data_IF_003442483004
#
_entry.id   IF_003442483004
#
_cell.length_a   1.000
_cell.length_b   1.000
_cell.length_c   1.000
_cell.angle_alpha   90.00
_cell.angle_beta   90.00
_cell.angle_gamma   90.00
#
_symmetry.space_group_name_H-M   'P 1'
#
loop_
_entity.id
_entity.type
_entity.pdbx_description
1 polymer ?
#
# COMPACT_ATOMS: atom_id res chain seq x y z
N UNK A 1 21.63 4.02 -24.53
CA UNK A 1 20.66 2.93 -24.39
C UNK A 1 21.57 2.09 -23.70
N UNK A 2 22.15 2.57 -22.38
CA UNK A 2 23.41 1.75 -21.64
C UNK A 2 22.85 0.84 -20.18
N UNK A 3 21.59 0.98 -20.18
CA UNK A 3 21.00 0.42 -18.48
C UNK A 3 21.19 -0.82 -18.77
N UNK A 4 21.58 -1.94 -19.34
CA UNK A 4 21.36 -3.47 -19.90
C UNK A 4 21.95 -4.12 -20.05
N UNK A 5 23.57 -3.81 -20.55
CA UNK A 5 24.67 -4.05 -21.41
C UNK A 5 25.74 -4.55 -19.99
N UNK A 6 25.33 -4.22 -18.57
CA UNK A 6 26.35 -4.37 -17.73
C UNK A 6 25.58 -4.60 -16.58
N UNK A 7 24.50 -4.69 -16.66
CA UNK A 7 23.60 -5.29 -15.01
C UNK A 7 23.62 -6.86 -15.02
N UNK A 8 23.91 -6.85 -13.55
CA UNK A 8 24.16 -7.97 -13.11
C UNK A 8 22.62 -8.95 -12.77
N UNK A 9 22.45 -10.11 -13.49
CA UNK A 9 21.14 -10.81 -13.47
C UNK A 9 21.19 -10.75 -12.03
N UNK A 10 19.77 -10.48 -11.72
CA UNK A 10 19.60 -10.15 -9.97
C UNK A 10 18.09 -11.58 -10.17
N UNK A 11 17.75 -12.13 -11.33
CA UNK A 11 16.31 -12.68 -11.58
C UNK A 11 16.14 -14.55 -10.99
N UNK A 12 17.45 -14.72 -10.75
CA UNK A 12 17.23 -15.84 -9.71
C UNK A 12 17.36 -15.50 -8.15
N UNK A 13 18.33 -13.69 -7.70
CA UNK A 13 17.65 -13.73 -6.68
C UNK A 13 16.53 -13.62 -6.47
N UNK A 14 15.67 -13.11 -6.50
CA UNK A 14 14.32 -12.73 -7.04
C UNK A 14 13.62 -14.12 -6.51
N UNK A 15 13.71 -14.59 -7.71
CA UNK A 15 12.76 -16.04 -7.86
C UNK A 15 13.28 -16.89 -6.75
N UNK A 16 14.19 -16.91 -5.71
CA UNK A 16 14.86 -17.39 -4.90
C UNK A 16 13.54 -16.75 -3.43
N UNK A 17 13.87 -15.36 -3.48
CA UNK A 17 13.23 -14.95 -2.12
C UNK A 17 11.98 -14.65 -2.14
N UNK A 18 11.18 -15.00 -3.32
CA UNK A 18 9.53 -14.98 -3.36
C UNK A 18 9.27 -16.28 -3.34
N UNK A 19 10.04 -17.78 -3.89
CA UNK A 19 9.69 -19.12 -3.46
C UNK A 19 10.03 -19.24 -1.96
N UNK A 20 11.06 -19.17 -1.29
CA UNK A 20 10.56 -18.98 -0.01
C UNK A 20 9.51 -18.39 0.87
N UNK A 21 9.18 -16.81 0.36
CA UNK A 21 8.06 -16.50 0.74
C UNK A 21 6.99 -17.20 0.55
N UNK A 22 6.70 -17.34 -0.38
CA UNK A 22 5.27 -18.36 -0.32
C UNK A 22 5.35 -19.69 -0.25
N UNK A 23 7.00 -20.40 -0.01
CA UNK A 23 6.70 -21.72 1.19
C UNK A 23 6.53 -21.27 2.53
N UNK A 24 6.57 -19.97 3.24
CA UNK A 24 6.54 -19.51 4.56
C UNK A 24 4.54 -19.07 4.39
N UNK A 25 4.07 -19.13 3.24
CA UNK A 25 2.52 -18.78 3.43
C UNK A 25 2.90 -16.61 3.88
N UNK A 26 3.80 -16.61 3.52
CA UNK A 26 3.71 -14.69 3.13
C UNK A 26 3.12 -14.50 1.51
N UNK A 27 2.21 -13.73 1.71
CA UNK A 27 1.63 -12.81 0.48
C UNK A 27 2.46 -12.26 0.05
N UNK A 28 2.40 -12.42 -1.28
CA UNK A 28 2.95 -11.71 -2.63
C UNK A 28 3.52 -10.39 -2.33
N UNK A 29 2.84 -9.63 -1.91
CA UNK A 29 2.84 -8.00 -1.60
C UNK A 29 3.97 -7.71 -0.46
N UNK A 30 3.97 -8.75 0.63
CA UNK A 30 4.81 -8.67 1.47
C UNK A 30 5.89 -9.23 1.79
N UNK A 31 6.54 -9.73 0.93
CA UNK A 31 7.66 -10.88 0.63
C UNK A 31 9.24 -10.45 0.95
N UNK A 32 8.98 -9.24 0.40
CA UNK A 32 9.72 -7.96 0.03
C UNK A 32 10.40 -6.80 1.82
N UNK A 33 11.52 -6.96 2.17
CA UNK A 33 12.07 -5.56 3.24
C UNK A 33 11.17 -4.16 2.77
N UNK A 34 11.31 -3.69 1.54
CA UNK A 34 10.91 -2.65 1.17
C UNK A 34 9.03 -2.72 1.51
N UNK A 35 8.45 -4.07 0.76
CA UNK A 35 7.28 -3.95 0.81
C UNK A 35 6.84 -3.28 2.24
N UNK A 36 7.03 -2.92 3.07
CA UNK A 36 6.64 -2.30 4.26
C UNK A 36 6.59 -1.45 4.71
N UNK A 37 7.76 -0.72 3.96
CA UNK A 37 7.75 0.83 3.70
C UNK A 37 6.88 1.27 2.46
N UNK A 38 6.70 0.72 1.21
CA UNK A 38 5.32 1.22 0.29
C UNK A 38 4.03 1.02 0.91
N UNK A 39 3.41 -0.04 1.93
CA UNK A 39 2.25 -0.37 2.42
C UNK A 39 1.99 0.17 3.28
N UNK A 40 2.94 0.60 4.13
CA UNK A 40 2.53 1.56 5.45
C UNK A 40 1.52 2.42 5.23
N UNK A 41 2.63 3.70 4.21
CA UNK A 41 2.16 5.02 3.84
C UNK A 41 0.57 4.50 2.98
N UNK A 42 0.27 3.61 2.24
CA UNK A 42 -0.66 3.50 1.30
C UNK A 42 -1.96 2.71 2.52
N UNK A 43 -1.82 2.38 3.23
CA UNK A 43 -2.90 1.82 3.90
C UNK A 43 -3.42 2.96 5.02
N UNK A 44 -2.24 3.86 5.56
CA UNK A 44 -2.50 5.13 6.00
C UNK A 44 -3.55 6.35 4.49
N UNK A 45 -2.97 6.55 3.79
CA UNK A 45 -3.82 7.38 2.65
C UNK A 45 -5.19 6.24 2.40
N UNK A 46 -5.25 5.19 2.68
CA UNK A 46 -6.14 4.63 2.09
C UNK A 46 -7.39 4.14 3.46
N UNK A 47 -7.27 4.07 4.79
CA UNK A 47 -8.23 4.11 5.52
C UNK A 47 -8.13 5.42 6.23
N UNK A 48 -7.42 6.42 6.17
CA UNK A 48 -7.45 7.74 6.33
C UNK A 48 -8.81 8.62 5.51
N UNK A 49 -8.99 7.90 4.04
CA UNK A 49 -9.30 8.80 2.94
C UNK A 49 -11.05 7.88 3.34
N UNK A 50 -10.65 6.56 3.71
CA UNK A 50 -12.11 5.89 3.59
C UNK A 50 -12.77 6.59 5.06
N UNK A 51 -12.19 6.42 6.34
CA UNK A 51 -12.54 6.75 7.61
C UNK A 51 -13.35 8.11 7.49
N UNK A 52 -12.45 9.37 6.88
CA UNK A 52 -12.58 10.28 6.16
C UNK A 52 -13.93 10.83 5.48
N UNK A 53 -14.00 9.88 4.29
CA UNK A 53 -14.96 9.75 3.44
C UNK A 53 -16.59 9.39 4.50
N UNK A 54 -16.32 8.33 5.09
CA UNK A 54 -17.60 7.67 5.97
C UNK A 54 -18.25 8.64 7.05
N UNK A 55 -17.08 9.56 7.41
CA UNK A 55 -17.80 10.57 8.49
C UNK A 55 -18.32 11.93 8.07
N UNK A 56 -17.92 12.37 6.87
CA UNK A 56 -18.40 13.04 5.88
C UNK A 56 -20.07 12.84 5.34
N UNK A 57 -20.04 11.57 4.80
CA UNK A 57 -21.26 10.90 4.90
C UNK A 57 -21.98 10.77 5.95
N UNK A 58 -21.96 10.04 7.17
CA UNK A 58 -23.18 10.63 8.29
C UNK A 58 -22.88 12.15 8.70
N UNK A 59 -22.06 12.60 8.37
CA UNK A 59 -22.51 14.35 8.59
C UNK A 59 -23.51 14.54 7.26
N UNK A 60 -23.28 14.89 6.21
CA UNK A 60 -24.13 14.99 5.28
C UNK A 60 -25.61 13.98 6.06
N UNK A 61 -26.04 13.03 5.87
CA UNK A 61 -27.01 12.62 6.24
C UNK A 61 -27.94 13.29 7.17
N UNK A 62 -26.87 13.78 8.27
CA UNK A 62 -27.45 15.07 9.50
C UNK A 62 -27.41 16.61 8.77
N UNK A 63 -27.39 16.72 8.17
CA UNK A 63 -27.54 18.18 7.73
C UNK A 63 -26.10 19.09 7.85
N UNK A 64 -25.31 18.52 7.87
CA UNK A 64 -24.25 19.04 8.42
C UNK A 64 -23.03 18.96 6.71
N UNK A 65 -22.80 19.95 6.16
CA UNK A 65 -21.77 20.08 4.95
C UNK A 65 -20.04 20.87 5.39
N UNK A 66 -20.12 20.98 6.47
CA UNK A 66 -18.88 21.07 6.87
C UNK A 66 -17.94 19.88 7.82
N UNK A 67 -16.61 19.88 7.84
CA UNK A 67 -15.99 18.83 7.98
C UNK A 67 -16.27 19.48 9.96
N UNK A 68 -16.18 20.92 10.52
CA UNK A 68 -16.24 20.88 11.57
C UNK A 68 -17.20 22.16 11.50
N UNK A 69 -18.07 21.68 12.04
CA UNK A 69 -19.48 23.05 11.96
C UNK A 69 -21.05 22.47 11.81
N UNK A 70 -21.61 23.84 11.76
CA UNK A 70 -23.51 23.48 11.79
C UNK A 70 -23.75 23.74 10.17
N UNK A 71 -23.07 24.14 9.49
CA UNK A 71 -22.90 24.80 7.95
C UNK A 71 -22.90 23.56 7.19
#
# INVERSE_FOLDING_TARGET
>A
MAGFVNRENRVPHYQKLFQEGAHKHIRQWNQTPRSKFMLYPYYVCLWGGFAGSMYMMSRMVLGHKTWFGKG
#
